data_IF_000129047956
#
_entry.id   IF_000129047956
#
_cell.length_a   1.000
_cell.length_b   1.000
_cell.length_c   1.000
_cell.angle_alpha   90.00
_cell.angle_beta   90.00
_cell.angle_gamma   90.00
#
_symmetry.space_group_name_H-M   'P 1'
#
loop_
_entity.id
_entity.type
_entity.pdbx_description
1 polymer ?
#
# COMPACT_ATOMS: atom_id res chain seq x y z
N UNK A 1 1.29 6.19 14.52
CA UNK A 1 1.71 4.72 14.42
C UNK A 1 2.90 4.86 14.97
N UNK A 2 4.47 5.81 14.60
CA UNK A 2 6.09 5.44 14.34
C UNK A 2 6.38 5.61 15.98
N UNK A 3 5.34 6.53 16.61
CA UNK A 3 5.61 6.97 18.35
C UNK A 3 5.33 6.01 19.42
N UNK A 4 4.32 5.05 18.37
CA UNK A 4 3.72 3.94 19.71
C UNK A 4 4.32 2.74 19.25
N UNK A 5 5.13 2.14 18.02
CA UNK A 5 5.01 1.07 17.28
C UNK A 5 6.60 0.63 17.64
N UNK A 6 7.40 1.94 17.10
CA UNK A 6 8.99 2.06 16.78
C UNK A 6 9.29 1.56 15.45
N UNK A 7 8.34 1.24 14.90
CA UNK A 7 8.52 0.34 13.78
C UNK A 7 8.35 1.56 12.54
N UNK A 8 9.47 1.27 11.58
CA UNK A 8 9.33 2.42 10.46
C UNK A 8 8.79 1.44 9.80
N UNK A 9 8.86 0.45 9.26
CA UNK A 9 7.21 -0.32 8.57
C UNK A 9 6.10 -0.09 8.65
N UNK A 10 6.14 -0.29 9.75
CA UNK A 10 4.42 0.40 10.17
C UNK A 10 4.28 1.45 10.38
N UNK A 11 4.81 1.88 10.14
CA UNK A 11 4.50 3.80 9.84
C UNK A 11 4.58 4.33 8.41
N UNK A 12 5.89 3.28 7.20
CA UNK A 12 5.61 3.71 5.78
C UNK A 12 4.40 2.92 5.46
N UNK A 13 3.71 1.40 5.82
CA UNK A 13 2.60 1.15 5.56
C UNK A 13 1.08 2.41 6.07
N UNK A 14 1.32 2.85 6.84
CA UNK A 14 0.56 3.72 7.42
C UNK A 14 0.25 5.20 6.50
N UNK A 15 1.08 5.48 6.38
CA UNK A 15 1.85 6.56 5.20
C UNK A 15 1.30 6.66 4.00
N UNK A 16 1.69 5.15 3.75
CA UNK A 16 1.26 4.97 2.35
C UNK A 16 -0.34 4.69 2.16
N UNK A 17 -0.58 3.55 3.12
CA UNK A 17 -2.53 3.78 2.99
C UNK A 17 -2.96 4.98 2.88
N UNK A 18 -2.79 5.93 3.66
CA UNK A 18 -2.88 7.37 4.24
C UNK A 18 -3.36 8.12 2.53
N UNK A 19 -1.99 8.33 1.97
CA UNK A 19 -1.62 8.88 0.76
C UNK A 19 -2.35 8.00 -0.77
N UNK A 20 -2.74 6.74 -0.65
CA UNK A 20 -3.72 6.04 -1.04
C UNK A 20 -5.30 6.28 -1.38
N UNK A 21 -5.40 6.42 0.08
CA UNK A 21 -7.31 6.63 0.15
C UNK A 21 -6.85 7.76 -0.49
N UNK A 22 -6.24 8.49 0.43
CA UNK A 22 -7.10 10.46 -0.07
C UNK A 22 -6.47 10.94 -0.92
N UNK A 23 -5.32 10.50 -1.94
CA UNK A 23 -5.42 11.68 -2.63
C UNK A 23 -5.16 10.88 -3.59
N UNK A 24 -4.82 9.25 -3.94
CA UNK A 24 -4.61 8.70 -5.21
C UNK A 24 -6.13 8.00 -5.86
N UNK A 25 -7.21 8.01 -4.84
CA UNK A 25 -9.13 7.63 -5.13
C UNK A 25 -9.44 8.87 -5.84
N UNK A 26 -8.33 9.97 -5.37
CA UNK A 26 -9.23 11.41 -6.40
C UNK A 26 -9.03 10.88 -7.73
N UNK A 27 -7.64 10.75 -8.12
CA UNK A 27 -7.11 10.62 -9.85
C UNK A 27 -7.88 9.75 -10.72
N UNK A 28 -8.79 9.04 -10.19
CA UNK A 28 -9.78 8.38 -10.80
C UNK A 28 -11.52 9.17 -11.60
N UNK A 29 -11.03 10.48 -10.87
CA UNK A 29 -12.86 11.34 -10.93
C UNK A 29 -12.48 12.02 -12.51
N UNK A 30 -11.73 11.60 -13.34
CA UNK A 30 -11.96 12.24 -14.77
C UNK A 30 -11.56 10.87 -15.78
N UNK A 31 -12.32 10.56 -16.17
CA UNK A 31 -12.10 9.78 -17.41
C UNK A 31 -11.37 10.09 -18.43
N UNK A 32 -10.55 9.31 -19.32
CA UNK A 32 -9.43 9.71 -19.78
C UNK A 32 -8.53 10.81 -19.79
N UNK A 33 -8.15 11.10 -18.77
CA UNK A 33 -7.34 12.17 -17.93
C UNK A 33 -5.58 11.34 -17.80
N UNK A 34 -4.96 12.28 -17.73
CA UNK A 34 -3.41 12.06 -16.78
C UNK A 34 -4.11 11.66 -15.92
N UNK A 35 -4.64 11.87 -14.97
CA UNK A 35 -4.71 11.56 -13.24
C UNK A 35 -5.28 9.88 -13.63
N UNK A 36 -6.21 9.21 -14.80
CA UNK A 36 -6.39 8.06 -14.72
C UNK A 36 -5.40 7.49 -14.93
N UNK A 37 -4.26 7.72 -15.71
CA UNK A 37 -3.19 7.10 -16.17
C UNK A 37 -2.02 6.66 -14.34
N UNK A 38 -2.17 7.87 -14.37
CA UNK A 38 -1.08 8.14 -12.94
C UNK A 38 -1.93 6.98 -11.79
N UNK A 39 -3.28 7.23 -11.51
CA UNK A 39 -4.55 6.19 -10.64
C UNK A 39 -3.85 4.79 -10.98
N UNK A 40 -3.87 4.26 -12.68
CA UNK A 40 -3.73 3.34 -13.34
C UNK A 40 -2.01 2.64 -12.24
N UNK A 41 -1.25 3.78 -12.97
CA UNK A 41 0.03 3.41 -12.42
C UNK A 41 0.16 2.57 -11.25
N UNK A 42 -0.16 3.99 -10.00
CA UNK A 42 0.01 3.65 -8.59
C UNK A 42 -0.42 2.43 -7.96
N UNK A 43 -1.74 2.09 -9.03
CA UNK A 43 -1.92 1.31 -8.08
C UNK A 43 -1.86 -0.17 -8.46
N UNK A 44 -0.86 -0.38 -10.08
CA UNK A 44 0.12 -1.59 -10.38
C UNK A 44 0.95 -1.23 -9.27
N UNK A 45 1.67 -0.90 -9.15
CA UNK A 45 2.74 -0.74 -8.11
C UNK A 45 2.35 -0.93 -6.92
N UNK A 46 1.56 -0.62 -6.24
CA UNK A 46 1.07 -0.90 -4.52
C UNK A 46 0.25 -2.21 -4.35
N UNK A 47 -0.08 -2.74 -6.19
CA UNK A 47 -0.23 -4.49 -6.28
C UNK A 47 0.53 -5.17 -6.58
N UNK A 48 1.80 -4.93 -7.41
CA UNK A 48 3.25 -5.42 -7.05
C UNK A 48 4.15 -5.57 -5.83
N UNK A 49 3.89 -4.23 -4.62
CA UNK A 49 4.22 -4.36 -3.25
C UNK A 49 3.66 -5.32 -2.80
N UNK A 50 2.30 -5.35 -2.75
CA UNK A 50 1.87 -6.22 -1.79
C UNK A 50 1.90 -7.79 -2.30
N UNK A 51 2.17 -8.32 -3.77
CA UNK A 51 2.43 -9.40 -3.95
C UNK A 51 4.56 -9.96 -3.49
N UNK A 52 5.01 -8.56 -3.27
CA UNK A 52 6.22 -8.96 -2.58
C UNK A 52 6.12 -8.99 -0.69
N UNK A 53 4.84 -8.17 -0.61
CA UNK A 53 5.27 -8.29 0.76
C UNK A 53 4.35 -9.81 1.66
N UNK A 54 3.73 -10.09 0.42
CA UNK A 54 2.95 -11.59 0.70
C UNK A 54 4.21 -12.75 0.51
N UNK A 55 4.73 -12.96 -0.77
CA UNK A 55 5.87 -13.59 -0.44
C UNK A 55 6.90 -14.03 0.55
N UNK A 56 8.01 -12.26 0.50
CA UNK A 56 7.95 -12.73 2.21
C UNK A 56 7.60 -12.64 3.32
N UNK A 57 6.06 -12.57 3.69
CA UNK A 57 5.50 -13.00 4.71
C UNK A 57 5.91 -14.21 4.48
N UNK A 58 5.42 -15.29 3.83
CA UNK A 58 5.44 -16.72 3.24
C UNK A 58 6.45 -17.61 3.64
N UNK A 59 7.48 -16.56 2.99
CA UNK A 59 8.94 -17.11 3.05
C UNK A 59 9.54 -17.51 4.53
N UNK A 60 9.05 -16.47 5.39
CA UNK A 60 9.63 -15.96 6.43
C UNK A 60 8.45 -16.37 7.48
N UNK A 61 7.67 -17.38 7.11
CA UNK A 61 6.65 -17.94 8.22
C UNK A 61 5.49 -17.11 9.34
N UNK A 62 5.52 -16.01 8.77
CA UNK A 62 4.79 -14.54 9.14
C UNK A 62 3.28 -15.22 9.67
N UNK A 63 2.76 -14.54 10.56
CA UNK A 63 1.00 -14.88 10.77
C UNK A 63 0.51 -14.12 9.65
N UNK A 64 -0.61 -14.99 8.90
CA UNK A 64 -1.41 -14.41 8.19
C UNK A 64 -2.02 -13.39 8.62
N UNK A 65 -2.15 -13.11 9.98
CA UNK A 65 -2.54 -11.02 10.39
C UNK A 65 -1.69 -10.19 9.94
N UNK A 66 -0.38 -10.87 10.34
CA UNK A 66 0.49 -9.87 10.35
C UNK A 66 1.02 -9.56 8.74
N UNK A 67 0.85 -10.55 7.85
CA UNK A 67 0.99 -10.21 6.35
C UNK A 67 -0.65 -9.45 6.06
N UNK A 68 -1.39 -9.50 6.91
CA UNK A 68 -2.68 -8.48 6.03
C UNK A 68 -2.59 -6.94 6.56
N UNK A 69 -1.94 -7.07 8.34
CA UNK A 69 -1.40 -5.58 8.46
C UNK A 69 -0.52 -4.89 7.22
N UNK A 70 0.66 -5.55 6.65
CA UNK A 70 1.70 -4.96 5.94
C UNK A 70 0.98 -4.59 4.41
N UNK A 71 0.08 -4.98 3.97
CA UNK A 71 -0.99 -4.65 2.81
C UNK A 71 -1.06 -3.63 2.07
N UNK A 72 -1.16 -3.00 1.71
CA UNK A 72 -0.82 -1.52 1.19
C UNK A 72 -2.80 -0.99 0.99
N UNK A 73 -3.27 -1.68 0.68
CA UNK A 73 -4.57 -1.53 0.47
C UNK A 73 -5.68 -2.35 1.65
#
# INVERSE_FOLDING_TARGET
QYKTSKSLIDFEVAITKFINTIHVKKLKNIALSIGTIFYFIINAENEHENLKRITYGKRYNLSIDKIKEMLLT
#
